data_IF_156208896420
#
_entry.id   IF_156208896420
#
_cell.length_a   1.000
_cell.length_b   1.000
_cell.length_c   1.000
_cell.angle_alpha   90.00
_cell.angle_beta   90.00
_cell.angle_gamma   90.00
#
_symmetry.space_group_name_H-M   'P 1'
#
loop_
_entity.id
_entity.type
_entity.pdbx_description
1 polymer ?
#
# COMPACT_ATOMS: atom_id res chain seq x y z
N UNK A 1 8.22 -13.21 5.86
CA UNK A 1 7.35 -14.57 7.04
C UNK A 1 6.11 -13.71 6.99
N UNK A 2 5.23 -14.14 6.82
CA UNK A 2 3.94 -13.46 7.48
C UNK A 2 3.40 -13.38 8.28
N UNK A 3 3.34 -12.00 9.38
CA UNK A 3 3.11 -12.38 10.62
C UNK A 3 2.11 -13.12 11.22
N UNK A 4 1.45 -14.02 12.09
CA UNK A 4 0.58 -14.64 12.61
C UNK A 4 -0.42 -13.88 13.45
N UNK A 5 -1.11 -13.10 12.69
CA UNK A 5 -1.86 -12.17 14.30
C UNK A 5 -3.21 -12.86 14.24
N UNK A 6 -3.20 -13.55 14.75
CA UNK A 6 -4.62 -14.50 15.19
C UNK A 6 -5.87 -13.80 15.75
N UNK A 7 -5.61 -12.54 16.36
CA UNK A 7 -6.99 -11.94 16.60
C UNK A 7 -7.44 -11.37 15.94
N UNK A 8 -7.00 -11.39 14.72
CA UNK A 8 -7.64 -10.30 13.54
C UNK A 8 -7.55 -11.40 12.33
N UNK A 9 -8.94 -11.21 11.79
CA UNK A 9 -8.95 -11.71 10.24
C UNK A 9 -8.48 -11.72 9.06
N UNK A 10 -7.58 -12.33 8.67
CA UNK A 10 -6.71 -12.20 7.45
C UNK A 10 -7.62 -11.97 6.31
N UNK A 11 -7.67 -10.40 5.88
CA UNK A 11 -8.60 -10.69 4.34
C UNK A 11 -7.47 -10.10 3.43
N UNK A 12 -6.41 -10.08 2.76
CA UNK A 12 -5.90 -10.29 1.78
C UNK A 12 -4.38 -10.32 2.09
N UNK A 13 -3.41 -10.29 0.93
CA UNK A 13 -1.82 -10.69 0.96
C UNK A 13 -1.72 -9.30 -0.16
N UNK A 14 -0.96 -8.79 -0.58
CA UNK A 14 -0.20 -7.98 -1.51
C UNK A 14 0.95 -8.68 -1.26
N UNK A 15 2.05 -7.60 -2.59
CA UNK A 15 3.51 -8.10 -2.60
C UNK A 15 3.98 -7.83 -1.43
N UNK A 16 3.69 -6.65 -1.12
CA UNK A 16 4.55 -6.39 -0.09
C UNK A 16 3.92 -5.62 1.12
N UNK A 17 2.60 -6.03 1.50
CA UNK A 17 1.60 -5.59 2.57
C UNK A 17 0.23 -7.08 2.82
N UNK A 18 0.07 -7.26 4.46
CA UNK A 18 -0.76 -7.68 4.63
C UNK A 18 -1.95 -7.01 5.21
N UNK A 19 -3.73 -7.47 4.84
CA UNK A 19 -4.32 -6.78 5.39
C UNK A 19 -4.48 -7.83 6.18
N UNK A 20 -5.46 -6.76 7.47
CA UNK A 20 -6.33 -7.49 8.54
C UNK A 20 -7.87 -7.04 8.84
N UNK A 21 -8.90 -7.36 9.05
CA UNK A 21 -10.18 -6.75 9.32
C UNK A 21 -9.77 -6.85 11.35
N UNK A 22 -10.09 -5.27 11.71
CA UNK A 22 -10.47 -5.49 12.94
C UNK A 22 -11.84 -5.00 13.62
N UNK A 23 -12.29 -3.92 12.66
CA UNK A 23 -13.65 -3.90 12.77
C UNK A 23 -14.75 -3.93 11.68
N UNK A 24 -16.03 -3.53 12.14
CA UNK A 24 -16.91 -3.54 10.83
C UNK A 24 -16.05 -1.93 9.44
N UNK A 25 -15.48 -1.16 10.39
CA UNK A 25 -14.80 0.01 9.57
C UNK A 25 -13.28 0.25 9.40
N UNK A 26 -12.71 -0.59 10.49
CA UNK A 26 -11.29 -0.62 10.15
C UNK A 26 -10.47 -1.79 10.08
N UNK A 27 -9.32 -1.26 9.40
CA UNK A 27 -8.56 -2.31 8.48
C UNK A 27 -6.87 -2.15 9.03
N UNK A 28 -6.60 -3.30 9.52
CA UNK A 28 -4.66 -3.30 10.27
C UNK A 28 -4.36 -3.30 8.65
N UNK A 29 -3.67 -2.26 8.23
CA UNK A 29 -1.99 -2.23 7.35
C UNK A 29 -1.04 -3.00 7.54
N UNK A 30 -0.71 -4.02 7.31
CA UNK A 30 1.00 -4.77 8.15
C UNK A 30 2.29 -4.55 6.61
N UNK A 31 3.21 -3.48 6.71
CA UNK A 31 4.16 -3.79 5.81
C UNK A 31 4.83 -4.87 6.12
N UNK A 32 5.90 -5.33 5.04
CA UNK A 32 6.76 -6.48 5.17
C UNK A 32 7.51 -5.66 4.55
N UNK A 33 8.44 -6.45 4.97
CA UNK A 33 10.27 -6.03 4.42
C UNK A 33 10.51 -6.92 2.91
N UNK A 34 9.80 -7.55 2.69
CA UNK A 34 9.86 -7.76 1.26
C UNK A 34 9.87 -6.63 -0.28
N UNK A 35 10.34 -7.13 -1.11
CA UNK A 35 10.84 -6.29 -2.09
C UNK A 35 10.37 -7.07 -3.21
N UNK A 36 9.68 -6.12 -4.02
CA UNK A 36 8.82 -7.08 -5.82
C UNK A 36 9.85 -6.33 -7.11
N UNK A 37 10.00 -6.44 -8.14
CA UNK A 37 10.45 -6.01 -8.91
C UNK A 37 10.17 -6.74 -10.23
N UNK A 38 9.35 -5.94 -11.26
CA UNK A 38 8.52 -6.76 -12.73
C UNK A 38 7.29 -7.84 -11.96
N UNK A 39 6.62 -7.26 -10.99
CA UNK A 39 5.83 -8.21 -10.30
C UNK A 39 6.33 -9.76 -9.87
N UNK A 40 7.25 -9.64 -9.46
CA UNK A 40 8.30 -10.87 -8.68
C UNK A 40 8.62 -10.33 -7.81
N UNK A 41 8.68 -11.37 -6.49
CA UNK A 41 8.75 -11.42 -5.41
C UNK A 41 9.96 -11.85 -5.20
N UNK A 42 10.99 -10.95 -4.37
CA UNK A 42 12.16 -11.39 -4.08
C UNK A 42 12.57 -12.46 -3.54
N UNK A 43 13.02 -13.81 -3.00
CA UNK A 43 13.70 -14.13 -1.74
C UNK A 43 14.11 -13.75 -1.08
N UNK A 44 14.81 -12.51 -1.23
CA UNK A 44 15.40 -11.77 0.37
C UNK A 44 14.81 -10.76 0.23
N UNK A 45 14.35 -9.73 1.70
CA UNK A 45 14.14 -8.84 2.39
C UNK A 45 15.07 -8.13 2.72
N UNK A 46 14.33 -6.77 2.99
CA UNK A 46 14.64 -5.63 3.36
C UNK A 46 14.62 -5.40 4.51
N UNK A 47 15.62 -5.83 5.22
CA UNK A 47 15.64 -5.43 6.85
C UNK A 47 15.05 -3.91 7.14
N UNK A 48 14.02 -3.92 8.09
CA UNK A 48 13.31 -2.35 8.16
C UNK A 48 12.61 -1.75 7.34
N UNK A 49 12.48 -2.29 6.45
CA UNK A 49 11.49 -1.59 4.78
C UNK A 49 10.22 -0.90 5.15
N UNK A 50 9.39 -1.81 6.16
CA UNK A 50 8.38 -1.62 5.88
C UNK A 50 7.96 -0.73 7.55
N UNK A 51 9.16 -0.57 8.45
CA UNK A 51 8.98 0.40 9.48
C UNK A 51 9.39 1.67 8.64
N UNK A 52 10.47 1.58 8.20
CA UNK A 52 11.02 2.93 7.30
C UNK A 52 9.46 3.61 6.35
N UNK A 53 9.14 2.36 5.16
CA UNK A 53 7.95 3.10 4.34
C UNK A 53 6.37 3.48 5.55
N UNK A 54 6.53 2.87 6.35
CA UNK A 54 5.16 3.19 7.49
C UNK A 54 5.27 4.47 7.79
N UNK A 55 6.68 5.01 8.68
CA UNK A 55 6.87 5.89 9.04
C UNK A 55 6.63 7.47 8.04
N UNK A 56 7.54 7.14 7.08
CA UNK A 56 7.35 8.04 5.84
C UNK A 56 5.86 8.10 5.06
N UNK A 57 5.21 7.44 5.03
CA UNK A 57 4.00 7.41 5.02
C UNK A 57 2.76 8.23 5.85
N UNK A 58 3.34 8.31 7.61
CA UNK A 58 2.86 9.03 8.12
C UNK A 58 3.07 10.21 8.14
N UNK A 59 4.42 10.71 7.98
CA UNK A 59 5.31 12.29 7.76
C UNK A 59 4.76 12.65 6.45
N UNK A 60 4.36 12.09 5.70
CA UNK A 60 4.25 12.30 4.53
C UNK A 60 2.05 12.63 4.33
N UNK A 61 1.33 12.04 5.16
CA UNK A 61 -0.20 12.06 5.93
C UNK A 61 -0.13 13.53 6.33
N UNK A 62 0.48 13.63 7.63
CA UNK A 62 0.74 14.64 8.06
C UNK A 62 1.20 16.17 7.42
N UNK A 63 1.99 15.75 6.82
CA UNK A 63 2.30 17.08 5.70
C UNK A 63 1.61 17.90 4.68
N UNK A 64 1.07 16.61 3.93
CA UNK A 64 -0.09 17.07 3.14
C UNK A 64 -1.57 17.51 3.33
N UNK A 65 -2.29 18.64 3.19
CA UNK A 65 -3.22 19.11 3.69
C UNK A 65 -4.14 18.14 2.77
N UNK A 66 -4.17 17.07 3.13
CA UNK A 66 -5.42 16.46 2.01
C UNK A 66 -6.28 15.10 2.82
N UNK A 67 -7.33 14.89 2.96
CA UNK A 67 -8.04 13.87 3.23
C UNK A 67 -7.44 12.67 3.38
N UNK A 68 -6.92 11.77 4.13
CA UNK A 68 -6.16 10.39 4.03
C UNK A 68 -7.32 9.21 4.83
N UNK A 69 -6.50 8.52 5.16
CA UNK A 69 -7.47 6.95 5.52
C UNK A 69 -6.99 6.62 7.04
N UNK A 70 -6.09 7.20 7.14
CA UNK A 70 -5.61 6.85 8.28
C UNK A 70 -6.65 6.74 9.78
N UNK A 71 -6.68 6.25 10.74
CA UNK A 71 -7.81 6.22 11.85
C UNK A 71 -7.51 5.58 13.39
N UNK A 72 -6.01 6.23 13.16
CA UNK A 72 -5.35 6.44 14.69
C UNK A 72 -3.69 6.68 14.30
N UNK A 73 -3.51 6.96 15.65
CA UNK A 73 -1.79 7.35 15.89
C UNK A 73 -0.98 6.13 15.01
N UNK A 74 0.34 6.00 15.06
CA UNK A 74 1.67 5.01 14.35
C UNK A 74 1.05 4.28 15.77
N UNK A 75 1.33 4.52 17.14
CA UNK A 75 1.32 3.67 18.30
C UNK A 75 -0.33 3.16 18.84
N UNK A 76 -1.24 3.11 18.09
CA UNK A 76 -2.30 2.87 18.33
C UNK A 76 -2.77 1.62 19.21
N UNK A 77 -3.22 1.37 20.34
CA UNK A 77 -3.69 0.23 21.14
C UNK A 77 -4.03 -1.16 20.42
N UNK A 78 -4.66 -0.76 18.94
CA UNK A 78 -5.28 -2.00 18.15
C UNK A 78 -4.14 -2.55 17.35
N UNK A 79 -2.86 -1.64 17.23
CA UNK A 79 -1.78 -2.45 16.74
C UNK A 79 -1.23 -3.49 17.53
N UNK A 80 -0.88 -4.84 17.15
CA UNK A 80 -0.47 -5.94 18.12
C UNK A 80 1.38 -5.71 18.12
N UNK A 81 1.73 -5.84 19.37
CA UNK A 81 3.43 -5.61 19.35
C UNK A 81 3.94 -6.08 18.46
N UNK A 82 3.77 -7.09 17.33
CA UNK A 82 4.54 -8.00 16.78
C UNK A 82 5.01 -7.08 15.64
N UNK A 83 3.70 -6.37 15.14
CA UNK A 83 3.29 -5.09 14.31
C UNK A 83 4.17 -3.73 14.43
N UNK A 84 3.89 -3.44 15.43
CA UNK A 84 3.99 -2.12 15.69
C UNK A 84 5.45 -1.31 14.81
N UNK A 85 5.22 -0.37 14.34
CA UNK A 85 6.31 0.11 13.71
C UNK A 85 6.06 0.07 12.28
N UNK A 86 5.53 -0.93 11.67
CA UNK A 86 5.29 -1.43 10.25
C UNK A 86 3.47 -1.48 10.07
N UNK A 87 2.84 -1.09 10.77
CA UNK A 87 1.36 -1.51 10.55
C UNK A 87 0.49 0.17 10.88
N UNK A 88 -0.56 0.02 10.68
CA UNK A 88 -1.34 1.32 10.60
C UNK A 88 -2.95 0.86 10.82
N UNK A 89 -3.69 1.96 11.44
CA UNK A 89 -5.06 1.61 11.62
C UNK A 89 -5.35 2.41 10.37
N UNK A 90 -6.76 1.80 9.85
CA UNK A 90 -6.68 2.81 8.23
C UNK A 90 -8.46 2.24 8.73
N UNK A 91 -9.19 3.32 8.06
CA UNK A 91 -10.50 2.99 7.60
C UNK A 91 -10.71 2.10 6.18
N UNK A 92 -12.01 1.63 6.33
CA UNK A 92 -12.30 1.24 5.26
C UNK A 92 -12.72 1.67 4.16
N UNK A 93 -12.56 1.82 2.92
CA UNK A 93 -13.31 2.68 2.48
C UNK A 93 -13.11 2.04 1.05
N UNK A 94 -14.70 2.12 0.35
CA UNK A 94 -15.05 1.81 -1.17
C UNK A 94 -13.91 2.13 -2.29
N UNK A 95 -13.28 1.52 -2.62
CA UNK A 95 -12.20 1.54 -3.37
C UNK A 95 -12.38 1.98 -5.23
N UNK A 96 -12.36 2.91 -5.59
CA UNK A 96 -12.52 2.53 -7.35
C UNK A 96 -11.80 1.80 -7.86
N UNK A 97 -12.46 0.94 -9.10
CA UNK A 97 -11.90 0.43 -10.07
C UNK A 97 -10.68 0.32 -10.47
N UNK A 98 -10.16 1.98 -10.41
CA UNK A 98 -9.18 2.51 -11.14
C UNK A 98 -7.97 2.67 -10.53
N UNK A 99 -6.85 2.70 -10.80
CA UNK A 99 -5.82 3.23 -10.02
C UNK A 99 -4.92 4.48 -10.83
N UNK A 100 -5.29 5.60 -10.30
CA UNK A 100 -4.60 6.68 -10.42
C UNK A 100 -3.09 6.90 -10.51
N UNK A 101 -2.27 7.57 -11.72
CA UNK A 101 -0.83 8.18 -11.13
C UNK A 101 -0.41 9.50 -12.23
N UNK A 102 -0.34 10.24 -10.71
CA UNK A 102 -0.16 11.52 -11.29
C UNK A 102 1.68 11.04 -11.20
N UNK A 103 2.58 12.16 -12.15
CA UNK A 103 4.16 11.72 -12.59
C UNK A 103 4.27 13.49 -12.51
N UNK A 104 5.11 13.79 -11.99
CA UNK A 104 5.69 15.52 -12.61
C UNK A 104 6.28 14.86 -13.73
N UNK A 105 7.00 13.87 -14.45
CA UNK A 105 8.16 13.38 -15.44
C UNK A 105 7.23 12.50 -16.25
N UNK A 106 7.39 12.31 -17.71
CA UNK A 106 7.06 11.32 -18.62
C UNK A 106 8.39 10.44 -18.66
N UNK A 107 8.58 9.65 -18.12
CA UNK A 107 9.89 8.50 -18.38
C UNK A 107 9.24 7.05 -18.23
N UNK A 108 10.22 6.24 -19.24
CA UNK A 108 10.11 5.04 -19.18
C UNK A 108 8.89 4.45 -20.24
N UNK A 109 8.47 3.11 -19.75
CA UNK A 109 7.06 2.80 -21.19
C UNK A 109 5.94 4.10 -21.47
N UNK A 110 5.75 4.68 -20.18
CA UNK A 110 4.83 5.96 -20.90
C UNK A 110 5.29 6.53 -21.58
N UNK A 111 6.61 6.96 -21.48
CA UNK A 111 6.99 7.87 -22.32
C UNK A 111 7.64 7.03 -23.72
N UNK A 112 7.70 6.03 -23.89
CA UNK A 112 7.77 5.19 -25.26
C UNK A 112 6.20 5.24 -26.07
N UNK A 113 5.18 4.78 -25.27
CA UNK A 113 4.39 4.89 -25.45
C UNK A 113 3.70 6.02 -25.88
N UNK A 114 3.89 7.36 -25.06
CA UNK A 114 3.67 8.92 -25.92
C UNK A 114 4.32 9.11 -27.59
N UNK A 115 5.44 8.21 -27.09
CA UNK A 115 6.26 9.02 -28.68
C UNK A 115 5.54 8.23 -29.75
N UNK A 116 4.99 6.88 -29.50
CA UNK A 116 4.57 6.10 -30.89
C UNK A 116 3.12 7.05 -30.93
N UNK A 117 2.24 6.87 -30.06
CA UNK A 117 0.79 7.32 -30.25
C UNK A 117 0.49 8.47 -30.55
N UNK A 118 1.06 9.49 -29.77
CA UNK A 118 0.99 11.24 -29.42
C UNK A 118 0.13 11.59 -28.25
N UNK A 119 -0.24 10.37 -27.37
CA UNK A 119 -0.94 10.62 -26.93
C UNK A 119 -0.54 10.41 -25.28
N UNK A 120 -1.16 10.75 -24.18
CA UNK A 120 -0.94 10.53 -22.67
C UNK A 120 -2.28 10.12 -21.74
N UNK A 121 -2.42 9.23 -21.69
CA UNK A 121 -2.96 8.65 -20.43
C UNK A 121 -3.80 7.35 -21.10
N UNK A 122 -3.50 6.38 -21.71
CA UNK A 122 -3.95 5.27 -22.32
C UNK A 122 -3.06 4.34 -21.50
N UNK A 123 -1.67 4.45 -21.44
CA UNK A 123 -0.85 3.57 -20.93
C UNK A 123 -0.87 3.32 -19.42
N UNK A 124 -1.42 4.48 -18.89
CA UNK A 124 -1.25 4.63 -17.24
C UNK A 124 -2.54 4.36 -16.31
N UNK A 125 -3.71 3.87 -17.48
CA UNK A 125 -4.81 3.36 -16.81
C UNK A 125 -5.04 1.85 -16.86
N UNK A 126 -4.30 1.05 -16.45
CA UNK A 126 -3.63 -0.34 -15.88
C UNK A 126 -5.85 -0.45 -15.46
N UNK A 127 -6.44 -0.63 -15.88
CA UNK A 127 -7.96 -1.95 -15.19
C UNK A 127 -7.08 -2.50 -14.29
N UNK A 128 -6.61 -2.84 -13.28
CA UNK A 128 -6.59 -3.49 -12.60
C UNK A 128 -8.27 -3.99 -12.07
N UNK A 129 -8.69 -4.68 -12.54
CA UNK A 129 -9.78 -5.87 -12.03
C UNK A 129 -8.77 -6.66 -11.25
N UNK A 130 -8.58 -6.14 -9.91
CA UNK A 130 -7.99 -7.02 -9.07
C UNK A 130 -9.38 -7.47 -8.16
N UNK A 131 -9.80 -8.73 -8.58
CA UNK A 131 -10.83 -9.86 -7.65
C UNK A 131 -10.08 -9.77 -6.01
N UNK A 132 -9.49 -8.97 -5.42
CA UNK A 132 -9.00 -9.34 -4.63
C UNK A 132 -9.46 -7.61 -3.72
N UNK A 133 -10.37 -7.63 -2.99
CA UNK A 133 -10.75 -6.51 -2.00
C UNK A 133 -10.39 -6.89 -1.02
#
# INVERSE_FOLDING_TARGET
MRPALTDYQHLASGKVRELYRIDADHLLFVASDRISAYDFILDSEIPDKGRILTAMSVFFFDHIDTPNHLAGPPDDERIPPEVLGRALVVRELTMFPVECVARGYLTGSGLLDYRATGEIGRASCRERVSDTV
#
